data_IF_028762604836
#
_entry.id   IF_028762604836
#
_cell.length_a   1.000
_cell.length_b   1.000
_cell.length_c   1.000
_cell.angle_alpha   90.00
_cell.angle_beta   90.00
_cell.angle_gamma   90.00
#
_symmetry.space_group_name_H-M   'P 1'
#
loop_
_entity.id
_entity.type
_entity.pdbx_description
1 polymer ?
#
# COMPACT_ATOMS: atom_id res chain seq x y z
N UNK A 1 2.07 11.84 -10.59
CA UNK A 1 1.51 11.50 -9.33
C UNK A 1 2.64 12.21 -8.13
N UNK A 2 2.09 12.32 -7.08
CA UNK A 2 2.63 12.76 -6.02
C UNK A 2 2.77 12.23 -4.74
N UNK A 3 4.38 12.04 -4.43
CA UNK A 3 4.34 11.05 -3.35
C UNK A 3 4.51 11.72 -1.77
N UNK A 4 3.74 11.28 -0.64
CA UNK A 4 3.70 11.67 0.67
C UNK A 4 4.66 10.76 1.53
N UNK A 5 5.67 11.63 2.04
CA UNK A 5 6.59 10.57 2.86
C UNK A 5 6.58 10.57 4.03
N UNK A 6 4.95 10.71 4.55
CA UNK A 6 4.28 10.69 5.96
C UNK A 6 3.63 9.65 5.76
N UNK A 7 3.26 9.09 5.01
CA UNK A 7 2.58 8.08 4.66
C UNK A 7 3.09 6.79 3.80
N UNK A 8 3.53 7.42 2.92
CA UNK A 8 4.01 6.57 1.73
C UNK A 8 3.40 6.16 0.37
N UNK A 9 2.12 6.86 0.30
CA UNK A 9 1.14 6.77 -0.30
C UNK A 9 1.14 7.66 -1.58
N UNK A 10 0.93 7.38 -3.05
CA UNK A 10 0.64 8.16 -4.13
C UNK A 10 -0.42 8.82 -4.39
N UNK A 11 -0.51 10.03 -4.36
CA UNK A 11 -1.73 10.49 -4.87
C UNK A 11 -1.93 11.20 -5.98
N UNK A 12 -2.87 11.91 -6.91
CA UNK A 12 -2.94 12.69 -7.91
C UNK A 12 -3.05 14.47 -7.03
N UNK A 13 -3.90 14.55 -6.00
CA UNK A 13 -4.16 15.45 -5.61
C UNK A 13 -2.59 16.45 -5.07
N UNK A 14 -2.81 17.90 -5.20
CA UNK A 14 -1.81 18.78 -4.44
C UNK A 14 -1.56 18.84 -3.48
N UNK A 15 -2.46 18.06 -2.61
CA UNK A 15 -2.24 17.92 -0.81
C UNK A 15 -2.93 16.24 -0.77
N UNK A 16 -2.32 15.57 0.53
CA UNK A 16 -2.45 14.46 0.53
C UNK A 16 -3.54 13.98 1.63
N UNK A 17 -4.78 13.27 1.35
CA UNK A 17 -6.10 13.27 2.29
C UNK A 17 -5.73 12.38 3.47
N UNK A 18 -5.02 11.37 3.23
CA UNK A 18 -4.62 10.25 4.23
C UNK A 18 -3.87 11.45 5.15
N UNK A 19 -3.08 12.78 5.11
CA UNK A 19 -2.21 13.24 5.81
C UNK A 19 -2.64 14.69 6.72
N UNK A 20 -3.94 14.74 6.25
CA UNK A 20 -4.60 16.01 6.78
C UNK A 20 -4.37 17.13 6.02
N UNK A 21 -4.20 16.88 4.75
CA UNK A 21 -3.71 18.10 3.70
C UNK A 21 -2.67 18.21 3.65
N UNK A 22 -1.21 17.34 3.99
CA UNK A 22 -0.22 17.64 4.27
C UNK A 22 0.10 18.15 2.19
N UNK A 23 1.31 19.38 2.18
CA UNK A 23 1.20 20.11 1.41
C UNK A 23 2.80 19.42 1.00
N UNK A 24 3.44 18.83 1.46
CA UNK A 24 5.02 18.96 1.27
C UNK A 24 5.22 17.27 0.64
N UNK A 25 3.85 17.34 -0.43
CA UNK A 25 4.36 16.27 -1.61
C UNK A 25 5.32 16.41 -2.49
N UNK A 26 6.07 15.36 -3.04
CA UNK A 26 7.41 15.43 -3.93
C UNK A 26 6.99 14.37 -4.78
N UNK A 27 7.89 14.50 -6.29
CA UNK A 27 8.25 13.39 -7.01
C UNK A 27 8.48 12.06 -6.28
N UNK A 28 8.17 11.02 -6.43
CA UNK A 28 8.40 9.91 -6.15
C UNK A 28 10.31 9.53 -6.94
N UNK A 29 10.64 9.14 -6.02
CA UNK A 29 11.96 9.18 -6.49
C UNK A 29 12.03 6.78 -6.46
N UNK A 30 12.70 6.63 -7.64
CA UNK A 30 12.19 5.13 -7.88
C UNK A 30 12.56 4.03 -6.49
N UNK A 31 13.72 4.85 -5.65
CA UNK A 31 13.59 3.76 -4.44
C UNK A 31 12.78 4.38 -3.08
N UNK A 32 11.82 5.23 -3.49
CA UNK A 32 10.97 5.43 -2.13
C UNK A 32 9.81 4.11 -2.40
N UNK A 33 9.80 3.86 -0.91
CA UNK A 33 8.72 3.42 -0.36
C UNK A 33 7.23 3.50 -0.68
N UNK A 34 6.51 2.74 -1.76
CA UNK A 34 5.39 3.21 -1.92
C UNK A 34 4.28 2.43 -0.87
N UNK A 35 3.11 2.30 -0.96
CA UNK A 35 2.47 1.43 -0.34
C UNK A 35 1.69 0.96 -1.73
N UNK A 36 1.68 0.06 -1.75
CA UNK A 36 0.92 -0.95 -2.81
C UNK A 36 -0.53 -1.02 -2.61
N UNK A 37 -0.69 -2.33 -1.35
CA UNK A 37 -1.99 -2.13 -0.74
C UNK A 37 -2.33 -2.83 0.56
N UNK A 38 -3.15 -2.38 1.28
CA UNK A 38 -3.18 -2.58 2.51
C UNK A 38 -4.40 -4.15 2.49
N UNK A 39 -4.44 -4.95 3.34
CA UNK A 39 -4.91 -6.29 3.17
C UNK A 39 -4.75 -7.29 4.42
N UNK A 40 -5.68 -8.08 4.53
CA UNK A 40 -5.64 -9.15 5.55
C UNK A 40 -4.94 -10.09 5.42
N UNK A 41 -4.36 -10.84 6.42
CA UNK A 41 -4.00 -12.27 6.74
C UNK A 41 -3.88 -12.71 5.70
N UNK A 42 -5.00 -13.20 5.39
CA UNK A 42 -5.09 -14.35 4.44
C UNK A 42 -4.96 -13.58 3.23
N UNK A 43 -5.56 -12.80 2.54
CA UNK A 43 -4.73 -12.32 0.89
C UNK A 43 -3.08 -12.24 0.98
N UNK A 44 -2.96 -11.51 2.58
CA UNK A 44 -1.35 -11.24 2.57
C UNK A 44 -0.48 -12.26 2.36
N UNK A 45 -0.74 -13.61 3.01
CA UNK A 45 -0.13 -15.08 2.74
C UNK A 45 -0.25 -15.28 1.27
N UNK A 46 -1.35 -14.99 0.24
CA UNK A 46 -1.16 -15.34 -0.93
C UNK A 46 -0.51 -13.95 -1.82
N UNK A 47 -0.31 -12.87 -1.27
CA UNK A 47 0.40 -11.99 -2.10
C UNK A 47 2.22 -11.72 -2.28
N UNK A 48 2.05 -12.27 -0.87
CA UNK A 48 3.89 -12.35 -0.58
C UNK A 48 4.20 -13.37 -1.40
N UNK A 49 4.35 -14.52 -1.55
CA UNK A 49 4.89 -15.46 -2.33
C UNK A 49 4.91 -15.04 -3.85
N UNK A 50 3.86 -14.28 -4.48
CA UNK A 50 3.80 -13.71 -5.66
C UNK A 50 4.76 -12.66 -6.08
N UNK A 51 5.01 -12.16 -5.17
CA UNK A 51 5.76 -10.48 -5.17
C UNK A 51 7.19 -11.30 -4.78
N UNK A 52 7.49 -12.37 -4.31
CA UNK A 52 8.57 -13.37 -4.15
C UNK A 52 9.18 -13.85 -5.70
N UNK A 53 7.82 -14.71 -5.93
CA UNK A 53 8.29 -15.21 -7.40
C UNK A 53 8.45 -14.47 -8.66
N UNK A 54 7.82 -13.25 -8.75
CA UNK A 54 8.13 -11.85 -9.31
C UNK A 54 9.73 -10.96 -9.11
N UNK A 55 10.50 -11.77 -7.85
CA UNK A 55 11.64 -10.99 -7.62
C UNK A 55 10.83 -9.52 -7.40
N UNK A 56 9.93 -8.68 -6.91
CA UNK A 56 10.20 -7.61 -6.98
C UNK A 56 9.93 -7.48 -5.33
N UNK A 57 11.07 -6.23 -5.38
CA UNK A 57 11.26 -5.81 -3.98
C UNK A 57 10.38 -5.52 -2.86
N UNK A 58 9.73 -6.46 -1.83
CA UNK A 58 8.44 -5.49 -0.73
C UNK A 58 9.45 -5.51 0.45
N UNK A 59 8.55 -4.98 1.07
CA UNK A 59 8.31 -4.71 2.69
C UNK A 59 7.02 -4.50 3.03
N UNK A 60 6.76 -6.06 3.91
CA UNK A 60 5.62 -6.70 4.73
C UNK A 60 5.61 -5.59 5.84
N UNK A 61 4.34 -4.49 6.06
CA UNK A 61 5.01 -4.56 7.64
C UNK A 61 3.32 -4.87 8.31
N UNK A 62 3.18 -5.21 9.71
CA UNK A 62 1.82 -5.36 10.28
C UNK A 62 1.60 -4.16 10.98
N UNK A 63 0.06 -4.13 10.74
CA UNK A 63 -0.36 -2.90 11.62
C UNK A 63 -0.43 -3.59 12.89
N UNK A 64 -0.56 -4.64 13.60
CA UNK A 64 -0.98 -5.16 14.73
C UNK A 64 -0.09 -4.49 15.95
N UNK A 65 1.16 -3.58 15.64
CA UNK A 65 1.81 -2.54 17.22
C UNK A 65 1.56 -1.53 16.79
N UNK A 66 0.24 -0.95 15.91
CA UNK A 66 -0.04 0.46 15.90
C UNK A 66 -1.34 0.75 16.38
N UNK A 67 -1.79 -0.14 17.01
CA UNK A 67 -3.26 0.46 17.34
C UNK A 67 -3.07 0.29 19.11
N UNK A 68 -2.19 0.94 19.48
CA UNK A 68 -2.25 0.96 21.31
C UNK A 68 -3.05 2.27 21.63
N UNK A 69 -3.20 3.51 20.75
CA UNK A 69 -4.11 4.81 20.85
C UNK A 69 -5.21 5.20 20.12
N UNK A 70 -5.58 4.70 19.10
CA UNK A 70 -6.82 5.46 18.29
C UNK A 70 -8.34 4.45 18.60
N UNK A 71 -8.90 4.21 19.17
CA UNK A 71 -10.15 3.79 19.66
C UNK A 71 -10.66 3.33 18.17
N UNK A 72 -11.39 2.25 17.37
CA UNK A 72 -12.29 1.72 17.03
C UNK A 72 -12.61 0.42 16.66
N UNK A 73 -13.04 -0.49 17.12
CA UNK A 73 -13.24 -1.48 16.98
C UNK A 73 -12.69 -2.76 16.04
N UNK A 74 -12.45 -3.88 16.46
CA UNK A 74 -11.95 -5.58 15.85
C UNK A 74 -10.74 -5.50 15.81
N UNK A 75 -9.41 -6.80 16.52
CA UNK A 75 -8.38 -7.17 15.99
C UNK A 75 -8.73 -7.93 14.91
N UNK A 76 -8.18 -7.19 13.98
CA UNK A 76 -7.85 -7.26 12.91
C UNK A 76 -6.13 -7.13 12.24
N UNK A 77 -5.61 -8.22 12.38
CA UNK A 77 -4.10 -8.16 11.74
C UNK A 77 -4.13 -7.54 10.36
N UNK A 78 -4.06 -6.17 9.82
CA UNK A 78 -3.79 -5.68 8.40
C UNK A 78 -2.32 -5.40 8.29
N UNK A 79 -2.27 -5.67 7.35
CA UNK A 79 -0.69 -5.97 6.73
C UNK A 79 -0.98 -4.68 5.37
N UNK A 80 0.24 -4.16 5.20
CA UNK A 80 0.66 -3.22 4.48
C UNK A 80 2.00 -3.47 3.91
N UNK A 81 1.63 -3.64 2.18
CA UNK A 81 2.75 -4.24 2.02
C UNK A 81 3.52 -2.56 1.05
N UNK A 82 5.28 -2.73 1.33
CA UNK A 82 5.57 -1.42 0.19
C UNK A 82 6.13 -1.77 -0.57
N UNK A 83 6.51 -1.14 -1.67
CA UNK A 83 7.33 -1.68 -2.66
C UNK A 83 7.72 -0.17 -3.27
N UNK A 84 8.93 -0.62 -3.59
CA UNK A 84 10.04 0.90 -4.43
C UNK A 84 9.50 1.48 -5.66
N UNK A 85 9.12 2.89 -5.86
CA UNK A 85 7.94 3.16 -7.10
C UNK A 85 8.43 2.66 -8.25
N UNK A 86 9.73 2.43 -8.48
CA UNK A 86 10.17 2.03 -9.58
C UNK A 86 9.78 0.41 -9.90
N UNK A 87 9.50 -0.30 -8.95
CA UNK A 87 8.66 -1.51 -8.96
C UNK A 87 7.21 -1.50 -8.65
N UNK A 88 6.81 -0.52 -8.45
CA UNK A 88 5.16 -0.07 -8.17
C UNK A 88 4.30 -0.64 -9.21
N UNK A 89 4.34 0.20 -10.49
CA UNK A 89 3.67 -0.14 -11.51
C UNK A 89 3.70 -1.59 -11.35
N UNK A 90 5.24 -2.36 -11.72
CA UNK A 90 4.61 -4.00 -12.06
C UNK A 90 4.09 -5.01 -11.22
N UNK A 91 4.13 -4.22 -9.83
CA UNK A 91 3.96 -4.91 -8.84
C UNK A 91 2.18 -4.76 -8.82
N UNK A 92 1.76 -3.35 -9.14
CA UNK A 92 0.47 -3.31 -9.27
C UNK A 92 -0.48 -4.07 -10.25
N UNK A 93 0.21 -4.27 -11.46
CA UNK A 93 -0.44 -4.97 -12.42
C UNK A 93 -0.49 -6.76 -12.16
N UNK A 94 0.84 -7.03 -11.44
CA UNK A 94 0.35 -8.36 -11.39
C UNK A 94 -0.46 -8.56 -9.82
N UNK A 95 -0.42 -7.76 -9.29
CA UNK A 95 -1.75 -7.80 -8.10
C UNK A 95 -3.31 -7.90 -9.06
N UNK A 96 -2.79 -7.01 -9.21
CA UNK A 96 -4.50 -6.67 -10.08
C UNK A 96 -4.67 -7.32 -11.39
N UNK A 97 -3.70 -8.27 -11.80
CA UNK A 97 -4.21 -9.16 -12.62
C UNK A 97 -4.30 -10.50 -11.92
N UNK A 98 -4.08 -10.34 -11.13
CA UNK A 98 -4.14 -12.11 -10.42
C UNK A 98 -5.30 -12.23 -9.85
N UNK A 99 -5.36 -10.64 -9.02
CA UNK A 99 -7.13 -10.74 -7.80
C UNK A 99 -7.65 -9.64 -8.65
N UNK A 100 -7.98 -9.97 -10.40
CA UNK A 100 -9.22 -9.14 -10.56
C UNK A 100 -10.55 -9.35 -10.26
N UNK A 101 -10.96 -10.64 -10.02
CA UNK A 101 -11.87 -10.33 -9.29
C UNK A 101 -12.25 -10.67 -7.59
N UNK A 102 -11.21 -10.08 -7.06
CA UNK A 102 -10.82 -10.53 -5.56
C UNK A 102 -11.04 -8.90 -4.91
N UNK A 103 -12.57 -8.78 -4.69
CA UNK A 103 -13.11 -7.18 -4.17
C UNK A 103 -12.16 -6.45 -2.98
N UNK A 104 -12.04 -7.28 -2.14
CA UNK A 104 -11.21 -7.08 -1.06
C UNK A 104 -9.68 -6.82 -1.38
N UNK A 105 -9.02 -7.42 -2.31
CA UNK A 105 -7.87 -6.87 -2.93
C UNK A 105 -7.89 -5.54 -3.64
N UNK A 106 -8.89 -5.69 -4.40
CA UNK A 106 -8.84 -4.49 -5.80
C UNK A 106 -9.53 -3.15 -4.58
N UNK A 107 -10.19 -3.00 -3.26
CA UNK A 107 -10.44 -2.18 -2.82
C UNK A 107 -9.21 -1.53 -1.45
N UNK A 108 -8.45 -2.41 -1.95
CA UNK A 108 -6.84 -2.29 -0.91
C UNK A 108 -6.12 -1.35 -1.79
N UNK A 109 -6.24 -2.04 -2.91
CA UNK A 109 -4.87 -0.90 -4.57
C UNK A 109 -5.62 -0.17 -4.78
N UNK A 110 -6.82 0.44 -4.70
CA UNK A 110 -7.44 1.50 -4.76
C UNK A 110 -7.23 2.58 -3.36
N UNK A 111 -7.15 1.57 -1.68
CA UNK A 111 -7.27 2.77 -1.35
C UNK A 111 -5.95 3.40 -0.80
N UNK A 112 -4.48 2.29 -1.55
CA UNK A 112 -3.23 2.61 -1.92
C UNK A 112 -2.70 4.06 -2.61
N UNK A 113 -3.76 4.20 -3.48
CA UNK A 113 -3.70 5.35 -4.46
C UNK A 113 -4.93 6.49 -3.54
N UNK A 114 -3.86 7.60 -2.89
CA UNK A 114 -4.87 8.40 -2.41
C UNK A 114 -5.91 9.58 -3.41
N UNK A 115 -7.18 8.92 -3.73
CA UNK A 115 -8.19 9.51 -4.72
C UNK A 115 -8.27 10.98 -4.02
#
# INVERSE_FOLDING_TARGET
>A
MLYCPKCSRLTRSEVCPSCEGSKRLREPSGDDPVLLLATRFVHASMIEPLLEEAKIPYSKIDQMGWGATLGFGTMLESYQFYVPYAAYPEALELVAGIFANDEEVMRGLGEAVGQ
#
